data_IF_316001101232
#
_entry.id   IF_316001101232
#
_cell.length_a   1.000
_cell.length_b   1.000
_cell.length_c   1.000
_cell.angle_alpha   90.00
_cell.angle_beta   90.00
_cell.angle_gamma   90.00
#
_symmetry.space_group_name_H-M   'P 1'
#
loop_
_entity.id
_entity.type
_entity.pdbx_description
1 polymer ?
#
# COMPACT_ATOMS: atom_id res chain seq x y z
N UNK A 1 10.80 -32.46 -21.62
CA UNK A 1 10.55 -30.73 -21.43
C UNK A 1 11.51 -30.70 -20.35
N UNK A 2 13.22 -30.38 -20.50
CA UNK A 2 13.95 -30.08 -19.54
C UNK A 2 13.28 -29.48 -18.42
N UNK A 3 12.99 -29.89 -17.08
CA UNK A 3 13.11 -28.73 -15.91
C UNK A 3 14.45 -27.88 -15.51
N UNK A 4 14.04 -26.73 -16.13
CA UNK A 4 15.23 -25.88 -15.34
C UNK A 4 14.77 -25.89 -13.66
N UNK A 5 15.76 -26.60 -13.13
CA UNK A 5 15.82 -26.18 -11.65
C UNK A 5 17.04 -24.84 -11.50
N UNK A 6 15.99 -23.82 -11.58
CA UNK A 6 16.60 -22.94 -11.44
C UNK A 6 16.84 -22.89 -9.63
N UNK A 7 17.97 -22.57 -9.07
CA UNK A 7 18.36 -22.42 -7.95
C UNK A 7 17.62 -21.44 -6.54
N UNK A 8 15.65 -22.18 -6.48
CA UNK A 8 15.40 -21.02 -6.08
C UNK A 8 15.66 -20.26 -4.96
N UNK A 9 16.10 -19.21 -4.75
CA UNK A 9 16.92 -18.69 -3.33
C UNK A 9 15.81 -18.68 -2.04
N UNK A 10 16.07 -19.45 -1.07
CA UNK A 10 15.05 -19.52 -0.15
C UNK A 10 15.39 -17.78 0.52
N UNK A 11 14.45 -17.28 0.80
CA UNK A 11 14.71 -16.01 1.76
C UNK A 11 14.20 -16.40 3.14
N UNK A 12 15.46 -16.12 3.99
CA UNK A 12 15.60 -16.73 5.01
C UNK A 12 15.42 -15.17 6.06
N UNK A 13 15.93 -14.19 5.81
CA UNK A 13 16.21 -12.90 6.16
C UNK A 13 16.04 -11.86 5.44
N UNK A 14 15.57 -10.86 5.92
CA UNK A 14 15.72 -9.16 5.49
C UNK A 14 16.47 -9.02 4.35
N UNK A 15 17.60 -9.28 4.63
CA UNK A 15 18.81 -9.10 3.91
C UNK A 15 18.59 -10.36 2.65
N UNK A 16 18.41 -11.26 2.55
CA UNK A 16 18.25 -12.08 1.61
C UNK A 16 17.02 -11.24 0.69
N UNK A 17 16.04 -10.77 1.47
CA UNK A 17 14.66 -10.28 0.61
C UNK A 17 15.50 -8.66 -0.48
N UNK A 18 16.17 -8.27 0.22
CA UNK A 18 16.81 -6.85 -0.40
C UNK A 18 18.05 -6.46 -1.41
N UNK A 19 18.22 -8.19 -1.54
CA UNK A 19 19.51 -8.54 -2.79
C UNK A 19 18.11 -9.11 -3.45
N UNK A 20 16.96 -8.97 -3.69
CA UNK A 20 15.79 -8.74 -4.77
C UNK A 20 15.24 -7.97 -5.01
N UNK A 21 15.73 -6.97 -4.40
CA UNK A 21 15.21 -5.66 -4.74
C UNK A 21 15.42 -5.17 -5.81
N UNK A 22 14.77 -4.32 -6.54
CA UNK A 22 14.75 -3.91 -7.68
C UNK A 22 13.80 -2.93 -8.29
N UNK A 23 14.48 -1.32 -8.16
CA UNK A 23 13.36 -0.57 -8.29
C UNK A 23 13.57 0.32 -9.56
N UNK A 24 14.06 -0.48 -10.40
CA UNK A 24 14.06 0.08 -11.86
C UNK A 24 12.80 0.25 -12.48
N UNK A 25 11.77 -0.04 -12.00
CA UNK A 25 10.65 0.73 -13.00
C UNK A 25 9.98 2.13 -11.93
N UNK A 26 10.28 2.08 -10.58
CA UNK A 26 10.43 3.90 -9.88
C UNK A 26 11.60 4.41 -10.71
N UNK A 27 12.30 3.77 -10.82
CA UNK A 27 13.24 4.66 -11.62
C UNK A 27 13.41 5.70 -12.93
N UNK A 28 12.46 4.80 -13.77
CA UNK A 28 11.88 5.49 -14.34
C UNK A 28 10.76 6.54 -14.76
N UNK A 29 10.23 6.51 -13.42
CA UNK A 29 9.53 7.70 -13.15
C UNK A 29 9.55 9.01 -12.23
N UNK A 30 8.93 10.08 -12.83
CA UNK A 30 9.09 11.82 -12.17
C UNK A 30 8.36 11.14 -10.58
N UNK A 31 9.25 11.60 -9.29
CA UNK A 31 8.50 11.74 -8.00
C UNK A 31 7.77 13.41 -8.36
N UNK A 32 7.09 13.83 -7.47
CA UNK A 32 6.47 14.96 -7.05
C UNK A 32 7.53 15.93 -7.13
N UNK A 33 8.02 16.89 -7.69
CA UNK A 33 8.80 18.04 -7.34
C UNK A 33 8.74 18.87 -6.21
N UNK A 34 7.45 18.67 -5.94
CA UNK A 34 7.43 19.77 -4.03
C UNK A 34 7.48 18.24 -3.37
N UNK A 35 7.73 17.45 -3.59
CA UNK A 35 7.95 16.42 -2.21
C UNK A 35 8.79 16.80 -1.48
N UNK A 36 8.36 16.69 0.57
CA UNK A 36 9.90 16.42 0.92
C UNK A 36 10.53 15.90 0.86
N UNK A 37 12.18 15.72 0.98
CA UNK A 37 13.44 14.88 0.81
C UNK A 37 13.13 13.95 2.09
N UNK A 38 12.84 14.09 2.68
CA UNK A 38 12.69 13.19 4.19
C UNK A 38 11.19 12.47 4.31
N UNK A 39 10.20 12.60 3.17
CA UNK A 39 9.23 11.63 3.09
C UNK A 39 7.96 12.03 3.92
N UNK A 40 8.33 13.09 4.90
CA UNK A 40 7.42 13.80 5.58
C UNK A 40 6.39 14.68 5.14
N UNK A 41 5.42 14.06 4.43
CA UNK A 41 4.47 14.68 3.62
C UNK A 41 2.97 14.09 3.79
N UNK A 42 3.07 14.15 5.29
CA UNK A 42 1.37 13.49 5.53
C UNK A 42 0.14 14.98 5.66
N UNK A 43 0.54 16.37 5.17
CA UNK A 43 -0.76 17.30 5.00
C UNK A 43 -1.55 17.30 3.72
N UNK A 44 -2.70 16.87 3.47
CA UNK A 44 -3.27 16.89 2.49
C UNK A 44 -2.81 18.01 1.46
N UNK A 45 -2.34 18.01 0.84
CA UNK A 45 -1.92 18.82 -0.86
C UNK A 45 -2.51 18.61 -1.60
N UNK A 46 -2.51 19.40 -2.82
CA UNK A 46 -3.15 19.30 -4.70
C UNK A 46 -1.24 18.71 -5.14
N UNK A 47 -1.28 17.68 -5.38
CA UNK A 47 0.07 17.54 -6.39
C UNK A 47 -0.54 17.76 -7.85
N UNK A 48 0.28 18.54 -8.18
CA UNK A 48 -0.06 19.22 -9.46
C UNK A 48 0.67 18.63 -10.86
N UNK A 49 1.99 17.85 -10.64
CA UNK A 49 3.06 17.01 -11.47
C UNK A 49 3.29 15.61 -10.67
N UNK A 50 4.16 15.10 -11.43
CA UNK A 50 4.70 13.79 -11.17
C UNK A 50 4.20 12.65 -10.69
N UNK A 51 4.14 11.35 -10.94
CA UNK A 51 3.90 10.23 -11.06
C UNK A 51 3.57 9.38 -9.25
N UNK A 52 4.63 9.93 -8.39
CA UNK A 52 4.48 9.72 -7.14
C UNK A 52 4.54 10.44 -6.25
N UNK A 53 4.27 10.42 -4.76
CA UNK A 53 4.78 11.30 -3.86
C UNK A 53 6.11 9.81 -2.83
N UNK A 54 7.24 10.38 -2.76
CA UNK A 54 7.97 10.01 -1.62
C UNK A 54 7.39 10.13 -0.64
N UNK A 55 6.87 8.87 0.12
CA UNK A 55 6.52 8.83 1.51
C UNK A 55 7.23 8.22 2.83
N UNK A 56 7.58 8.73 3.97
CA UNK A 56 7.30 7.88 4.93
C UNK A 56 6.56 7.51 5.77
N UNK A 57 6.59 6.65 5.75
CA UNK A 57 5.29 5.06 6.62
C UNK A 57 5.39 5.94 7.96
N UNK A 58 4.07 5.62 8.52
CA UNK A 58 3.94 5.80 9.90
C UNK A 58 3.57 4.48 10.52
N UNK A 59 4.92 3.61 11.60
CA UNK A 59 4.59 2.52 11.85
C UNK A 59 3.40 2.83 12.67
N UNK A 60 2.86 1.52 13.67
CA UNK A 60 1.94 1.17 14.46
C UNK A 60 2.97 0.76 15.57
N UNK A 61 2.56 1.31 16.86
CA UNK A 61 3.00 0.59 18.17
C UNK A 61 2.98 -0.26 18.52
N UNK A 62 3.92 -1.31 19.11
CA UNK A 62 3.79 -2.71 19.35
C UNK A 62 2.89 -3.19 18.83
N UNK A 63 3.88 -3.88 17.28
CA UNK A 63 2.96 -4.57 16.51
C UNK A 63 3.21 -5.99 16.84
N UNK A 64 1.70 -6.73 16.72
CA UNK A 64 1.81 -7.77 17.05
C UNK A 64 1.31 -8.52 15.83
N UNK A 65 2.15 -9.93 15.72
CA UNK A 65 1.91 -10.43 14.41
C UNK A 65 0.17 -11.52 14.49
N UNK A 66 -0.36 -10.91 13.67
CA UNK A 66 -1.68 -11.78 13.30
C UNK A 66 -1.36 -13.21 12.20
N UNK A 67 -1.27 -12.71 10.67
CA UNK A 67 -1.30 -13.70 10.16
C UNK A 67 -0.03 -13.25 8.81
N UNK A 68 0.36 -14.22 7.99
CA UNK A 68 0.62 -14.51 6.67
C UNK A 68 0.74 -15.49 6.05
N UNK A 69 0.31 -15.27 4.55
CA UNK A 69 0.10 -16.58 3.62
C UNK A 69 0.85 -17.11 3.21
N UNK A 70 0.53 -18.29 3.95
CA UNK A 70 2.22 -19.35 3.94
C UNK A 70 2.52 -19.82 2.61
N UNK A 71 1.00 -20.01 1.73
CA UNK A 71 1.05 -20.23 0.11
C UNK A 71 1.72 -19.38 -0.76
N UNK A 72 1.37 -18.11 -0.40
CA UNK A 72 2.21 -16.93 -1.21
C UNK A 72 4.00 -16.76 -0.60
N UNK A 73 3.70 -16.95 0.57
CA UNK A 73 5.71 -17.68 1.11
C UNK A 73 6.28 -18.20 0.40
N UNK A 74 5.74 -19.38 0.13
CA UNK A 74 6.01 -20.56 -0.42
C UNK A 74 5.96 -20.30 -2.14
N UNK A 75 5.31 -19.88 -2.88
CA UNK A 75 5.74 -19.35 -3.72
C UNK A 75 6.71 -18.10 -4.39
N UNK A 76 6.63 -17.29 -3.28
CA UNK A 76 8.16 -16.49 -3.14
C UNK A 76 9.52 -16.91 -2.81
N UNK A 77 9.41 -18.42 -2.20
CA UNK A 77 10.54 -18.97 -1.68
C UNK A 77 10.26 -18.09 -0.70
N UNK A 78 9.78 -17.76 0.53
CA UNK A 78 10.39 -16.85 1.48
C UNK A 78 9.86 -18.01 2.59
N UNK A 79 10.97 -17.89 3.58
CA UNK A 79 10.52 -19.16 4.85
C UNK A 79 9.47 -18.80 5.85
N UNK A 80 8.60 -19.61 6.09
CA UNK A 80 7.54 -19.36 7.41
C UNK A 80 7.81 -18.48 8.46
N UNK A 81 8.98 -18.82 8.75
CA UNK A 81 9.21 -17.63 10.14
C UNK A 81 9.94 -16.72 9.98
N UNK A 82 10.52 -16.13 8.40
CA UNK A 82 10.18 -14.77 8.30
C UNK A 82 9.29 -13.64 8.67
N UNK A 83 8.04 -14.18 8.30
CA UNK A 83 6.94 -13.44 8.95
C UNK A 83 6.91 -12.99 10.49
N UNK A 84 7.62 -13.75 11.11
CA UNK A 84 7.60 -13.22 12.72
C UNK A 84 9.05 -12.76 12.76
N UNK A 85 10.29 -12.52 12.12
CA UNK A 85 11.53 -11.81 12.56
C UNK A 85 11.25 -10.41 12.94
N UNK A 86 12.11 -9.96 13.93
CA UNK A 86 12.18 -8.33 14.41
C UNK A 86 12.22 -7.81 12.71
N UNK A 87 12.98 -7.76 12.28
CA UNK A 87 13.16 -6.48 11.17
C UNK A 87 12.29 -6.73 9.80
N UNK A 88 11.74 -8.00 9.88
CA UNK A 88 10.53 -7.88 8.76
C UNK A 88 9.20 -7.24 9.34
N UNK A 89 8.79 -7.69 10.99
CA UNK A 89 7.51 -7.58 11.31
C UNK A 89 8.40 -5.72 11.46
N UNK A 90 9.39 -5.46 11.87
CA UNK A 90 9.02 -3.96 11.73
C UNK A 90 9.22 -3.23 10.02
N UNK A 91 9.61 -3.93 9.30
CA UNK A 91 9.68 -3.21 7.94
C UNK A 91 7.74 -3.07 7.51
N UNK A 92 7.02 -4.18 7.54
CA UNK A 92 5.95 -4.23 7.02
C UNK A 92 5.19 -3.86 8.59
N UNK A 93 5.43 -3.48 9.35
CA UNK A 93 4.30 -2.56 10.05
C UNK A 93 4.80 -1.15 9.85
N UNK A 94 5.51 -0.79 9.29
CA UNK A 94 6.01 0.90 9.06
C UNK A 94 7.06 1.45 9.19
N UNK A 95 7.82 0.35 9.92
CA UNK A 95 9.00 1.01 10.60
C UNK A 95 10.37 0.81 9.09
N UNK A 96 10.67 1.52 8.40
CA UNK A 96 11.54 1.43 7.31
C UNK A 96 12.98 2.15 7.84
N UNK A 97 12.91 2.22 8.99
CA UNK A 97 14.65 3.19 9.46
C UNK A 97 15.60 2.23 9.04
N UNK A 98 15.71 1.03 9.30
CA UNK A 98 16.68 0.09 9.58
C UNK A 98 16.70 -1.06 8.12
N UNK A 99 15.87 -0.68 7.56
CA UNK A 99 15.84 -1.69 6.36
C UNK A 99 17.51 -1.78 5.70
N UNK A 100 17.51 -2.88 5.28
CA UNK A 100 19.28 -3.55 4.61
C UNK A 100 19.33 -2.77 2.74
N UNK A 101 20.56 -2.09 2.96
CA UNK A 101 20.15 -2.05 1.48
C UNK A 101 20.47 -2.95 0.29
N UNK A 102 19.84 -2.92 -0.68
CA UNK A 102 19.75 -1.45 -1.51
C UNK A 102 18.19 -1.00 -1.41
N UNK A 103 17.42 -1.47 -0.08
CA UNK A 103 15.92 -0.91 -0.27
C UNK A 103 15.67 0.29 0.46
N UNK A 104 14.74 1.16 -0.41
CA UNK A 104 14.76 2.57 0.31
C UNK A 104 13.95 2.94 1.38
N UNK A 105 14.20 3.87 2.37
CA UNK A 105 13.54 3.65 3.52
C UNK A 105 12.65 4.86 3.35
N UNK A 106 12.33 5.06 2.13
CA UNK A 106 11.08 6.07 1.62
C UNK A 106 10.30 4.80 1.07
N UNK A 107 8.84 4.98 1.59
CA UNK A 107 7.71 3.92 0.68
C UNK A 107 7.04 5.10 -0.40
N UNK A 108 6.15 5.03 -1.47
CA UNK A 108 5.97 5.74 -2.36
C UNK A 108 4.14 5.70 -2.27
N UNK A 109 3.60 7.17 -2.53
CA UNK A 109 2.06 6.74 -2.74
C UNK A 109 1.55 7.37 -4.05
N UNK A 110 0.88 7.27 -4.82
CA UNK A 110 0.30 7.61 -5.80
C UNK A 110 -1.14 8.29 -5.62
N UNK A 111 -1.12 9.24 -6.67
CA UNK A 111 -1.94 10.06 -7.13
C UNK A 111 -2.86 8.79 -8.05
N UNK A 112 -4.67 9.03 -7.97
CA UNK A 112 -5.21 8.71 -9.27
C UNK A 112 -6.46 9.90 -9.03
N UNK A 113 -7.01 9.64 -10.31
CA UNK A 113 -8.42 11.04 -10.24
C UNK A 113 -9.57 9.49 -10.42
N UNK A 114 -11.18 9.82 -9.81
CA UNK A 114 -11.81 8.84 -9.47
C UNK A 114 -13.06 9.06 -10.83
N UNK A 115 -13.17 8.73 -11.64
CA UNK A 115 -14.47 8.16 -12.45
C UNK A 115 -16.02 7.29 -11.95
N UNK A 116 -17.24 7.87 -11.62
CA UNK A 116 -17.89 6.60 -11.07
C UNK A 116 -18.92 6.38 -12.55
N UNK A 117 -18.97 5.43 -12.97
CA UNK A 117 -19.86 4.80 -13.99
C UNK A 117 -19.62 6.07 -15.54
N UNK A 118 -18.47 6.41 -15.74
CA UNK A 118 -18.10 6.72 -17.19
C UNK A 118 -18.51 8.91 -16.38
N UNK A 119 -18.61 8.88 -15.08
CA UNK A 119 -18.40 10.79 -14.80
C UNK A 119 -17.28 11.12 -13.76
N UNK A 120 -16.87 12.01 -14.25
CA UNK A 120 -15.89 12.62 -13.57
C UNK A 120 -15.97 13.04 -12.15
N UNK A 121 -15.51 12.77 -11.21
CA UNK A 121 -15.81 12.72 -10.19
C UNK A 121 -15.38 13.47 -9.18
N UNK A 122 -15.33 14.78 -8.75
CA UNK A 122 -14.58 15.58 -7.90
C UNK A 122 -15.12 15.88 -6.90
N UNK A 123 -16.41 15.29 -6.66
CA UNK A 123 -16.95 15.34 -5.26
C UNK A 123 -15.99 14.77 -4.16
N UNK A 124 -16.21 14.85 -2.77
CA UNK A 124 -14.70 14.59 -2.01
C UNK A 124 -13.54 14.51 -2.25
N UNK A 125 -12.92 15.15 -3.02
CA UNK A 125 -11.95 15.87 -3.18
C UNK A 125 -11.60 17.08 -2.51
N UNK A 126 -10.53 17.24 -1.36
CA UNK A 126 -10.87 18.54 -0.30
C UNK A 126 -10.18 19.82 -1.23
N UNK A 127 -10.02 19.90 -2.34
CA UNK A 127 -9.61 21.12 -3.64
C UNK A 127 -10.78 21.60 -4.32
N UNK A 128 -11.35 20.31 -4.48
CA UNK A 128 -12.40 20.53 -5.96
C UNK A 128 -11.83 20.02 -7.40
N UNK A 129 -10.41 19.88 -7.21
CA UNK A 129 -10.00 19.95 -8.44
C UNK A 129 -9.93 18.16 -9.13
N UNK A 130 -10.38 17.32 -8.22
CA UNK A 130 -10.05 16.09 -8.73
C UNK A 130 -8.90 15.40 -8.11
N UNK A 131 -7.53 16.09 -7.77
CA UNK A 131 -6.16 15.75 -7.97
C UNK A 131 -5.74 15.41 -6.29
N UNK A 132 -7.04 15.45 -5.41
CA UNK A 132 -6.77 15.10 -4.32
C UNK A 132 -6.84 13.34 -4.28
N UNK A 133 -7.25 12.45 -5.20
CA UNK A 133 -7.36 11.24 -4.70
C UNK A 133 -6.36 10.43 -5.25
N UNK A 134 -5.82 9.54 -4.52
CA UNK A 134 -4.75 9.06 -4.70
C UNK A 134 -4.63 7.75 -3.10
N UNK A 135 -3.38 7.12 -2.79
CA UNK A 135 -3.00 6.27 -2.18
C UNK A 135 -3.29 7.16 -0.93
N UNK A 136 -4.62 7.18 -0.03
CA UNK A 136 -4.87 7.93 1.03
C UNK A 136 -4.29 7.19 1.93
N UNK A 137 -4.34 5.83 2.35
CA UNK A 137 -3.83 5.34 3.33
C UNK A 137 -3.34 3.73 3.09
N UNK A 138 -2.60 3.85 2.07
CA UNK A 138 -1.58 2.89 1.48
C UNK A 138 -0.35 3.73 0.58
N UNK A 139 0.74 2.52 1.15
CA UNK A 139 2.10 3.50 -0.02
C UNK A 139 2.89 1.92 -0.28
N UNK A 140 3.33 2.00 -1.16
CA UNK A 140 4.36 0.61 -1.62
C UNK A 140 5.41 0.94 -0.65
N UNK A 141 6.29 0.19 -0.59
CA UNK A 141 7.44 0.41 0.40
C UNK A 141 8.59 -1.16 -0.28
N UNK A 142 8.72 -1.42 -1.31
CA UNK A 142 8.85 -2.58 -1.90
C UNK A 142 8.82 -2.96 -3.20
N UNK A 143 9.79 -2.86 -4.39
CA UNK A 143 9.44 -3.31 -5.82
C UNK A 143 10.87 -4.19 -6.14
N UNK A 144 10.59 -5.44 -6.53
CA UNK A 144 11.72 -6.67 -6.20
C UNK A 144 11.18 -7.44 -7.61
N UNK A 145 12.29 -8.44 -7.98
CA UNK A 145 11.98 -9.28 -9.18
C UNK A 145 12.54 -10.80 -8.76
N UNK A 146 11.25 -11.63 -8.00
CA UNK A 146 11.15 -12.47 -7.50
C UNK A 146 10.62 -13.55 -8.37
N UNK A 147 11.45 -14.69 -8.55
CA UNK A 147 11.33 -15.90 -9.29
C UNK A 147 10.92 -15.22 -10.92
N UNK A 148 12.11 -14.35 -10.88
CA UNK A 148 11.90 -13.62 -12.53
C UNK A 148 10.38 -13.15 -12.91
N UNK A 149 9.74 -12.73 -11.94
CA UNK A 149 8.29 -12.04 -12.01
C UNK A 149 8.51 -10.64 -10.75
N UNK A 150 8.27 -9.43 -11.03
CA UNK A 150 8.14 -8.36 -10.50
C UNK A 150 6.96 -8.27 -9.77
N UNK A 151 7.03 -7.48 -8.35
CA UNK A 151 6.37 -7.36 -7.55
C UNK A 151 6.29 -6.64 -6.69
N UNK A 152 5.29 -5.50 -6.49
CA UNK A 152 5.57 -4.47 -5.66
C UNK A 152 4.55 -4.73 -4.20
N UNK A 153 5.22 -3.91 -3.17
CA UNK A 153 4.61 -4.65 -1.94
C UNK A 153 4.09 -3.12 -1.43
N UNK A 154 2.68 -3.19 -0.89
CA UNK A 154 2.01 -1.81 -0.20
C UNK A 154 1.24 -2.43 0.86
N UNK A 155 1.93 -1.45 1.53
CA UNK A 155 1.17 -1.21 3.20
C UNK A 155 -0.06 -0.72 2.89
N UNK A 156 -1.02 -1.37 3.69
CA UNK A 156 -2.21 -0.59 3.53
C UNK A 156 -2.35 -0.13 5.09
N UNK A 157 -2.62 0.92 6.25
CA UNK A 157 -2.83 1.33 7.13
C UNK A 157 -1.47 2.22 7.68
N UNK A 158 -0.65 1.85 6.19
CA UNK A 158 0.97 2.82 7.13
C UNK A 158 0.92 4.38 7.13
N UNK A 159 -0.50 4.80 7.48
CA UNK A 159 -0.24 6.11 7.80
C UNK A 159 -0.71 6.95 6.93
N UNK A 160 -0.67 8.25 6.99
CA UNK A 160 -0.89 9.34 6.40
C UNK A 160 0.11 9.58 4.95
N UNK A 161 -0.61 9.91 3.90
CA UNK A 161 0.16 10.91 2.68
C UNK A 161 -0.91 12.08 2.02
N UNK A 162 -0.46 12.70 1.03
CA UNK A 162 -1.37 14.38 0.79
C UNK A 162 -2.14 13.98 0.61
N UNK A 163 -2.66 12.46 -0.17
CA UNK A 163 -4.11 11.50 -0.75
C UNK A 163 -5.14 11.41 0.53
N UNK A 164 -4.65 11.51 1.61
CA UNK A 164 -5.20 10.69 2.67
C UNK A 164 -7.15 11.58 3.43
N UNK A 165 -6.72 12.90 2.40
CA UNK A 165 -8.50 13.75 2.72
C UNK A 165 -8.74 14.19 3.47
N UNK A 166 -7.60 14.54 5.02
CA UNK A 166 -8.03 14.50 6.05
C UNK A 166 -8.60 13.66 7.49
N UNK A 167 -8.30 12.23 6.43
CA UNK A 167 -8.64 11.03 7.16
C UNK A 167 -7.51 10.90 8.06
N UNK A 168 -7.25 9.02 8.67
CA UNK A 168 -5.81 9.09 9.81
C UNK A 168 -4.86 8.84 9.33
N UNK A 169 -5.12 8.10 7.96
CA UNK A 169 -4.88 7.08 7.35
C UNK A 169 -4.05 5.77 8.00
N UNK A 170 -5.21 5.24 8.73
CA UNK A 170 -4.82 3.80 9.11
C UNK A 170 -6.20 3.17 8.66
N UNK A 171 -5.17 1.35 8.72
CA UNK A 171 -6.69 0.15 8.80
C UNK A 171 -6.90 0.00 9.78
N UNK A 172 -8.00 -0.76 10.05
CA UNK A 172 -8.42 -1.64 11.01
C UNK A 172 -8.27 -2.69 11.19
N UNK A 173 -8.20 -3.67 12.69
CA UNK A 173 -8.23 -5.12 11.98
C UNK A 173 -9.10 -5.63 11.99
N UNK A 174 -10.56 -5.52 11.23
CA UNK A 174 -11.28 -5.92 11.05
C UNK A 174 -11.18 -6.33 9.33
N UNK A 175 -10.94 -4.90 9.19
CA UNK A 175 -11.21 -4.55 7.61
C UNK A 175 -9.71 -5.21 6.94
N UNK A 176 -8.56 -5.46 7.61
CA UNK A 176 -7.62 -6.24 7.02
C UNK A 176 -7.64 -7.54 7.30
N UNK A 177 -8.30 -7.96 8.26
CA UNK A 177 -8.67 -9.45 8.01
C UNK A 177 -9.79 -9.87 6.72
N UNK A 178 -10.86 -8.72 6.68
CA UNK A 178 -11.47 -9.23 5.40
C UNK A 178 -10.96 -9.52 4.08
N UNK A 179 -10.00 -8.12 3.92
CA UNK A 179 -9.21 -8.03 2.66
C UNK A 179 -8.57 -9.48 2.74
N UNK A 180 -7.52 -9.41 3.39
CA UNK A 180 -6.86 -10.33 3.74
C UNK A 180 -7.05 -11.81 3.05
N UNK A 181 -8.29 -12.33 3.82
CA UNK A 181 -9.18 -13.61 3.32
C UNK A 181 -9.65 -13.83 1.97
N UNK A 182 -10.22 -12.76 1.72
CA UNK A 182 -10.62 -12.40 0.22
C UNK A 182 -9.55 -12.40 -0.63
N UNK A 183 -8.72 -11.99 -0.66
CA UNK A 183 -7.78 -11.70 -1.73
C UNK A 183 -7.07 -13.47 -1.76
N UNK A 184 -6.98 -13.53 -0.95
CA UNK A 184 -5.93 -15.37 -0.59
C UNK A 184 -7.25 -16.50 -1.32
N UNK A 185 -8.37 -16.08 -0.65
CA UNK A 185 -9.33 -17.20 -1.29
C UNK A 185 -9.80 -16.90 -2.94
N UNK A 186 -10.21 -15.52 -3.11
CA UNK A 186 -9.74 -15.57 -5.07
C UNK A 186 -8.96 -15.97 -5.65
N UNK A 187 -7.71 -15.85 -4.86
CA UNK A 187 -6.62 -16.72 -5.73
C UNK A 187 -6.53 -18.23 -6.02
N UNK A 188 -6.79 -18.55 -4.82
CA UNK A 188 -7.35 -20.25 -4.67
C UNK A 188 -8.57 -20.60 -5.16
N UNK A 189 -9.63 -19.88 -5.78
CA UNK A 189 -10.54 -20.18 -6.80
C UNK A 189 -9.81 -19.54 -8.28
N UNK A 190 -8.67 -19.43 -8.45
CA UNK A 190 -8.12 -18.91 -9.67
C UNK A 190 -8.37 -18.09 -10.14
N UNK A 191 -8.70 -16.78 -9.52
CA UNK A 191 -9.55 -15.84 -10.00
C UNK A 191 -8.19 -14.54 -9.70
N UNK A 192 -8.05 -13.73 -10.86
CA UNK A 192 -6.82 -12.81 -10.73
C UNK A 192 -7.17 -11.49 -9.45
N UNK A 193 -6.63 -11.64 -8.59
CA UNK A 193 -6.27 -10.43 -7.37
C UNK A 193 -5.04 -10.19 -7.27
N UNK A 194 -5.28 -9.48 -6.59
CA UNK A 194 -4.02 -9.02 -5.41
C UNK A 194 -3.75 -10.08 -4.27
N UNK A 195 -2.74 -10.50 -3.70
CA UNK A 195 -2.30 -11.43 -2.94
C UNK A 195 -1.76 -10.79 -1.62
N UNK A 196 -2.02 -11.26 -0.13
CA UNK A 196 -1.82 -10.74 1.01
C UNK A 196 -0.29 -11.48 1.30
N UNK A 197 0.22 -10.67 1.90
CA UNK A 197 1.47 -11.14 2.53
C UNK A 197 1.43 -11.09 3.59
N UNK A 198 1.09 -10.42 4.68
CA UNK A 198 1.71 -10.43 6.04
C UNK A 198 0.27 -9.20 6.86
N UNK A 199 0.30 -9.75 8.02
CA UNK A 199 -0.96 -9.10 8.50
C UNK A 199 -0.64 -8.39 9.78
N UNK A 200 -0.58 -7.21 10.27
CA UNK A 200 0.40 -6.65 11.93
C UNK A 200 -1.07 -6.13 12.51
N UNK A 201 -1.42 -6.27 13.38
CA UNK A 201 -1.88 -5.11 14.83
C UNK A 201 -1.15 -4.26 15.48
N UNK A 202 -1.51 -3.62 16.30
CA UNK A 202 -1.33 -2.85 17.58
C UNK A 202 -2.27 -3.23 18.91
N UNK A 203 -1.84 -3.79 19.82
CA UNK A 203 -2.71 -3.59 21.11
C UNK A 203 -2.76 -2.73 21.69
N UNK A 204 -2.13 -1.15 21.04
CA UNK A 204 -2.23 0.13 21.87
C UNK A 204 -2.58 0.81 21.84
N UNK A 205 -2.47 0.81 20.30
CA UNK A 205 -3.31 2.27 18.91
C UNK A 205 -4.43 1.60 18.57
N UNK A 206 -5.52 2.36 18.78
CA UNK A 206 -6.56 2.56 17.98
C UNK A 206 -7.40 3.59 17.30
N UNK A 207 -8.06 2.91 16.80
CA UNK A 207 -8.77 4.19 15.73
C UNK A 207 -10.23 4.62 15.64
N UNK A 208 -11.25 5.83 15.95
CA UNK A 208 -12.05 5.71 15.68
C UNK A 208 -12.81 5.16 14.39
N UNK A 209 -14.07 4.32 14.47
CA UNK A 209 -14.56 3.76 13.17
C UNK A 209 -16.46 3.71 13.61
N UNK A 210 -17.03 4.18 11.69
CA UNK A 210 -18.18 4.08 11.97
C UNK A 210 -18.94 2.72 12.34
N UNK A 211 -19.93 2.03 12.50
CA UNK A 211 -20.39 1.09 13.57
C UNK A 211 -21.94 1.22 13.24
N UNK A 212 -22.15 -0.37 13.05
CA UNK A 212 -23.75 -0.62 13.16
C UNK A 212 -23.99 -0.99 14.46
N UNK A 213 -25.07 -0.87 15.29
CA UNK A 213 -25.54 -1.45 16.68
C UNK A 213 -26.23 -3.04 16.31
N UNK A 214 -25.89 -3.27 17.06
CA UNK A 214 -26.69 -5.19 17.05
C UNK A 214 -28.20 -5.24 16.90
N UNK A 215 -28.56 -5.93 15.76
CA UNK A 215 -30.03 -6.04 15.56
C UNK A 215 -30.61 -4.61 14.12
N UNK A 216 -28.98 -3.91 13.74
CA UNK A 216 -29.38 -2.80 13.07
C UNK A 216 -29.50 -2.81 11.60
N UNK A 217 -30.49 -2.75 11.30
CA UNK A 217 -30.88 -2.74 9.76
C UNK A 217 -30.59 -1.42 8.83
N UNK A 218 -30.49 -0.35 9.49
CA UNK A 218 -30.07 0.85 9.44
C UNK A 218 -28.79 0.74 7.98
N UNK A 219 -29.12 1.79 6.99
CA UNK A 219 -28.44 1.90 5.79
C UNK A 219 -27.00 2.93 6.07
N UNK A 220 -27.33 3.68 7.10
CA UNK A 220 -25.90 4.27 7.67
C UNK A 220 -25.40 3.80 9.14
N UNK A 221 -23.75 3.58 9.28
CA UNK A 221 -23.57 3.85 10.91
C UNK A 221 -24.22 4.68 11.90
N UNK A 222 -24.29 4.01 12.79
CA UNK A 222 -25.11 4.89 14.11
C UNK A 222 -24.30 5.47 15.09
N UNK A 223 -23.04 4.63 14.92
CA UNK A 223 -22.39 4.85 16.41
C UNK A 223 -21.14 4.63 15.96
N UNK A 224 -19.82 5.37 16.71
CA UNK A 224 -18.21 5.02 16.56
C UNK A 224 -17.70 4.12 17.24
N UNK A 225 -17.02 3.26 17.37
CA UNK A 225 -16.16 2.22 18.14
C UNK A 225 -14.64 2.54 17.73
N UNK A 226 -14.13 2.42 18.88
CA UNK A 226 -12.72 2.02 18.78
C UNK A 226 -12.18 0.77 18.25
N UNK A 227 -11.26 0.25 17.57
CA UNK A 227 -10.10 -0.62 16.27
C UNK A 227 -9.49 -0.58 16.84
N UNK A 228 -8.78 -1.34 17.00
CA UNK A 228 -7.80 -1.70 16.83
C UNK A 228 -7.22 -1.07 15.45
N UNK A 229 -5.76 -0.52 15.62
CA UNK A 229 -5.37 0.06 14.20
C UNK A 229 -4.62 -1.23 13.48
N UNK A 230 -4.08 -1.95 12.08
CA UNK A 230 -3.75 -2.80 11.59
C UNK A 230 -3.08 -2.56 10.70
N UNK A 231 -1.90 -2.80 9.88
CA UNK A 231 -1.12 -2.56 8.42
C UNK A 231 -1.83 -4.10 8.19
N UNK A 232 -2.04 -4.03 6.42
CA UNK A 232 -1.95 -5.11 6.49
C UNK A 232 -1.10 -5.18 4.77
N UNK A 233 -0.09 -5.91 4.75
CA UNK A 233 0.67 -5.99 3.32
C UNK A 233 0.18 -6.56 1.76
N UNK A 234 -0.24 -5.85 1.22
CA UNK A 234 -0.56 -6.42 -0.24
C UNK A 234 0.43 -6.53 -1.11
N UNK A 235 0.39 -7.44 -2.02
CA UNK A 235 1.16 -7.38 -3.20
C UNK A 235 0.51 -7.64 -4.33
N UNK A 236 1.16 -7.59 -5.44
CA UNK A 236 0.62 -7.60 -6.96
C UNK A 236 2.24 -7.24 -7.81
N UNK A 237 1.50 -7.30 -9.22
CA UNK A 237 3.03 -7.40 -9.81
C UNK A 237 2.99 -5.64 -10.29
N UNK A 238 1.95 -4.54 -10.53
CA UNK A 238 1.63 -3.44 -10.42
C UNK A 238 0.21 -2.93 -9.27
N UNK A 239 0.82 -1.74 -8.82
CA UNK A 239 -0.86 -1.08 -8.26
C UNK A 239 -1.41 0.15 -9.36
N UNK A 240 -0.74 0.01 -10.71
CA UNK A 240 -1.44 0.77 -11.63
C UNK A 240 -2.83 0.30 -12.08
N UNK A 241 -3.82 1.89 -11.80
CA UNK A 241 -5.04 1.88 -12.21
C UNK A 241 -5.76 2.53 -13.39
N UNK A 242 -6.73 2.72 -13.97
CA UNK A 242 -7.18 3.27 -15.09
C UNK A 242 -6.96 4.90 -14.18
N UNK A 243 -7.85 4.99 -13.00
CA UNK A 243 -7.58 5.99 -12.32
C UNK A 243 -6.22 7.01 -12.68
N UNK A 244 -4.59 6.45 -12.68
CA UNK A 244 -3.66 7.36 -12.42
C UNK A 244 -3.64 7.58 -14.07
N UNK A 245 -3.52 7.29 -15.19
CA UNK A 245 -3.90 7.36 -16.78
C UNK A 245 -5.00 8.50 -16.80
N UNK A 246 -6.22 8.35 -16.28
CA UNK A 246 -7.26 9.52 -16.26
C UNK A 246 -6.88 10.65 -15.55
N UNK A 247 -5.89 10.90 -14.81
CA UNK A 247 -5.29 11.61 -13.60
C UNK A 247 -4.21 12.46 -14.83
N UNK A 248 -3.81 12.03 -15.17
CA UNK A 248 -2.89 12.73 -16.35
C UNK A 248 -3.36 12.78 -17.61
N UNK A 249 -4.39 12.55 -18.07
CA UNK A 249 -5.22 12.57 -19.03
C UNK A 249 -5.59 13.83 -18.92
N UNK A 250 -6.32 14.44 -17.52
CA UNK A 250 -7.48 15.34 -17.47
C UNK A 250 -6.63 16.39 -17.15
N UNK A 251 -5.46 16.52 -16.38
CA UNK A 251 -4.45 17.34 -16.17
C UNK A 251 -3.85 18.27 -17.56
N UNK A 252 -3.64 17.32 -18.46
CA UNK A 252 -2.93 17.42 -19.75
C UNK A 252 -4.45 17.92 -20.81
N UNK A 253 -5.45 17.40 -20.63
CA UNK A 253 -6.95 18.01 -21.42
C UNK A 253 -6.55 19.66 -20.70
N UNK A 254 -7.01 19.94 -19.85
CA UNK A 254 -7.18 21.06 -18.90
C UNK A 254 -6.07 21.98 -19.02
N UNK A 255 -4.76 21.50 -19.25
CA UNK A 255 -3.75 22.53 -19.12
C UNK A 255 -3.22 22.95 -17.66
N UNK A 256 -3.25 22.00 -16.88
CA UNK A 256 -3.27 22.35 -15.30
C UNK A 256 -2.19 23.04 -14.97
N UNK A 257 -1.02 22.18 -15.25
CA UNK A 257 0.23 22.25 -15.20
C UNK A 257 1.26 22.32 -16.16
N UNK A 258 2.58 23.15 -16.50
CA UNK A 258 3.33 22.90 -17.57
C UNK A 258 4.05 21.82 -17.94
N UNK A 259 4.08 21.12 -16.33
CA UNK A 259 4.45 19.86 -16.42
C UNK A 259 3.85 18.52 -15.89
N UNK A 260 2.64 18.51 -16.53
CA UNK A 260 1.73 17.88 -16.04
C UNK A 260 1.49 16.53 -16.11
N UNK A 261 2.46 16.06 -17.15
CA UNK A 261 2.84 14.65 -18.00
C UNK A 261 4.29 14.19 -17.29
#
# INVERSE_FOLDING_TARGET
MKERKENSITVQTLNDLAQLADYSLMNTLNPDPDASQDGVDYAPREIFSGHYVPIKPTPIEDPVYIAHSKNFFNELGFSDNLAQSDDFVRMFSGDMSQVPKPMNKLGWACGYALSIYGTEYYQQCPFGTGNGYGDGRAMSVYEGVINGKRWEMQLKGGGKTPYCRGADGRAVLRSSIREFLAQEHMHALGIATSRSLSLYTSNVETVNRPWYKEGSYSKDPEVMIEEAVAISTRVAPSFIRVGQVELFGRRARKNEHPNAM
#
